data_IF_073402078332
#
_entry.id   IF_073402078332
#
_cell.length_a   1.000
_cell.length_b   1.000
_cell.length_c   1.000
_cell.angle_alpha   90.00
_cell.angle_beta   90.00
_cell.angle_gamma   90.00
#
_symmetry.space_group_name_H-M   'P 1'
#
loop_
_entity.id
_entity.type
_entity.pdbx_description
1 polymer ?
#
# COMPACT_ATOMS: atom_id res chain seq x y z
N UNK A 1 2.43 -17.55 11.22
CA UNK A 1 3.37 -16.92 10.90
C UNK A 1 3.37 -15.72 9.34
N UNK A 2 3.95 -13.96 9.69
CA UNK A 2 3.47 -13.05 8.97
C UNK A 2 2.74 -11.94 8.68
N UNK A 3 2.80 -11.33 10.35
CA UNK A 3 2.18 -10.11 9.92
C UNK A 3 3.13 -9.12 10.37
N UNK A 4 4.06 -9.18 11.25
CA UNK A 4 5.20 -8.11 11.61
C UNK A 4 6.15 -7.98 10.73
N UNK A 5 6.05 -7.89 9.17
CA UNK A 5 7.21 -7.86 8.45
C UNK A 5 7.18 -6.33 7.89
N UNK A 6 6.00 -5.82 7.51
CA UNK A 6 6.18 -4.30 7.15
C UNK A 6 6.52 -3.77 7.71
N UNK A 7 6.42 -3.34 9.47
CA UNK A 7 7.13 -2.80 10.66
C UNK A 7 8.25 -3.08 10.62
N UNK A 8 8.83 -3.78 10.83
CA UNK A 8 9.95 -4.77 10.87
C UNK A 8 11.36 -4.13 9.70
N UNK A 9 10.54 -3.92 8.48
CA UNK A 9 11.37 -3.63 7.50
C UNK A 9 11.40 -2.32 7.49
N UNK A 10 10.38 -1.78 7.85
CA UNK A 10 10.06 -0.02 7.54
C UNK A 10 11.41 0.51 8.48
N UNK A 11 11.24 -0.28 10.17
CA UNK A 11 12.51 0.13 11.40
C UNK A 11 13.68 -0.02 10.79
N UNK A 12 13.87 -1.54 10.03
CA UNK A 12 15.56 -1.69 9.43
C UNK A 12 16.10 -0.57 8.60
N UNK A 13 14.92 -0.06 7.49
CA UNK A 13 15.37 0.93 6.62
C UNK A 13 15.41 1.77 7.34
N UNK A 14 14.37 2.58 8.03
CA UNK A 14 14.96 4.04 8.79
C UNK A 14 16.62 3.91 9.44
N UNK A 15 16.90 3.01 10.86
CA UNK A 15 17.84 2.41 11.02
C UNK A 15 19.26 2.28 10.05
N UNK A 16 19.08 2.10 9.22
CA UNK A 16 20.25 1.94 8.16
C UNK A 16 19.97 3.22 7.03
N UNK A 17 19.01 3.79 6.76
CA UNK A 17 19.22 4.96 6.15
C UNK A 17 19.35 6.20 7.37
N UNK A 18 19.17 6.35 8.70
CA UNK A 18 19.78 7.22 9.27
C UNK A 18 21.61 6.94 9.64
N UNK A 19 21.75 5.63 9.62
CA UNK A 19 23.19 5.69 9.84
C UNK A 19 24.29 5.54 8.82
N UNK A 20 23.35 5.28 7.45
CA UNK A 20 24.38 5.54 6.19
C UNK A 20 24.32 7.60 6.13
N UNK A 21 23.57 8.14 6.31
CA UNK A 21 23.06 9.52 6.62
C UNK A 21 24.65 10.15 7.47
N UNK A 22 24.34 9.31 8.37
CA UNK A 22 24.78 10.15 9.36
C UNK A 22 26.69 9.84 9.01
N UNK A 23 27.02 8.46 8.27
CA UNK A 23 27.99 8.54 7.50
C UNK A 23 28.65 9.30 6.96
N UNK A 24 27.75 9.58 5.88
CA UNK A 24 28.15 10.29 4.73
C UNK A 24 28.04 11.77 4.74
N UNK A 25 27.35 12.49 5.92
CA UNK A 25 27.53 13.45 6.68
C UNK A 25 28.42 14.25 7.18
N UNK A 26 29.14 13.10 7.70
CA UNK A 26 29.73 12.58 8.96
C UNK A 26 29.19 13.92 10.01
N UNK A 27 27.66 13.80 10.38
CA UNK A 27 26.68 14.49 11.15
C UNK A 27 26.05 13.55 12.21
N UNK A 28 26.23 13.71 13.47
CA UNK A 28 25.47 12.68 14.42
C UNK A 28 23.81 13.11 14.46
N UNK A 29 23.12 14.33 14.06
CA UNK A 29 21.83 14.42 14.05
C UNK A 29 21.01 13.62 13.25
N UNK A 30 21.92 12.60 12.08
CA UNK A 30 20.85 11.91 10.91
C UNK A 30 20.44 11.08 12.10
N UNK A 31 21.24 10.39 13.30
CA UNK A 31 20.73 9.33 13.94
C UNK A 31 19.81 9.90 14.92
N UNK A 32 18.77 11.08 14.79
CA UNK A 32 17.84 11.59 15.31
C UNK A 32 16.88 10.74 15.52
N UNK A 33 15.98 9.94 13.69
CA UNK A 33 15.25 9.13 13.64
C UNK A 33 14.66 8.10 14.10
N UNK A 34 16.25 7.23 14.52
CA UNK A 34 16.45 6.00 15.42
C UNK A 34 16.17 6.33 17.00
N UNK A 35 16.12 7.47 17.39
CA UNK A 35 16.45 8.22 18.73
C UNK A 35 14.52 8.81 19.02
N UNK A 36 13.98 9.15 18.03
CA UNK A 36 12.61 9.55 18.02
C UNK A 36 11.29 8.68 17.41
N UNK A 37 11.79 7.63 16.50
CA UNK A 37 10.43 6.83 15.99
C UNK A 37 11.04 5.25 16.33
N UNK A 38 12.63 4.62 16.14
CA UNK A 38 12.89 3.45 16.47
C UNK A 38 13.11 3.07 17.44
N UNK A 39 13.57 4.12 18.27
CA UNK A 39 13.59 3.37 19.98
C UNK A 39 12.04 3.22 20.56
N UNK A 40 11.86 4.60 20.57
CA UNK A 40 9.95 4.67 21.21
C UNK A 40 9.15 3.75 20.38
N UNK A 41 9.28 3.22 19.57
CA UNK A 41 8.63 2.01 18.68
C UNK A 41 8.79 0.74 19.54
N UNK A 42 10.02 0.33 19.62
CA UNK A 42 10.18 -0.83 20.36
C UNK A 42 9.61 -0.65 21.50
N UNK A 43 9.62 0.18 22.53
CA UNK A 43 9.36 0.40 24.14
C UNK A 43 7.84 0.36 24.19
N UNK A 44 7.14 1.04 23.05
CA UNK A 44 5.70 0.67 23.15
C UNK A 44 5.08 -0.50 21.87
N UNK A 45 6.06 -1.31 21.25
CA UNK A 45 4.93 -2.32 20.56
C UNK A 45 4.65 -3.08 21.31
N UNK A 46 3.59 -3.86 21.20
CA UNK A 46 3.15 -4.73 22.01
C UNK A 46 3.55 -6.20 21.18
N UNK A 47 3.80 -7.13 21.91
CA UNK A 47 4.36 -8.55 21.78
C UNK A 47 3.77 -9.29 21.33
N UNK A 48 2.21 -9.28 21.41
CA UNK A 48 1.06 -10.11 21.15
C UNK A 48 1.36 -9.97 19.48
N UNK A 49 0.86 -10.88 18.31
CA UNK A 49 0.56 -10.62 17.13
C UNK A 49 -1.18 -10.06 17.03
N UNK A 50 -1.75 -10.30 17.69
CA UNK A 50 -3.29 -10.08 17.81
C UNK A 50 -3.19 -8.89 17.64
N UNK A 51 -2.44 -8.05 17.92
CA UNK A 51 -2.27 -5.91 18.28
C UNK A 51 -0.90 -5.68 17.10
N UNK A 52 -1.36 -6.46 16.29
CA UNK A 52 -0.63 -5.72 15.07
C UNK A 52 -0.95 -5.03 14.70
N UNK A 53 -2.30 -4.50 14.63
CA UNK A 53 -3.36 -3.14 14.26
C UNK A 53 -2.44 -1.99 15.18
N UNK A 54 -2.82 -2.11 16.65
CA UNK A 54 -1.84 -0.94 17.64
C UNK A 54 -0.72 -0.87 17.15
N UNK A 55 0.06 -2.14 16.67
CA UNK A 55 1.38 -1.40 16.94
C UNK A 55 1.40 -0.86 15.29
N UNK A 56 0.50 -0.94 14.23
CA UNK A 56 0.83 -0.14 12.82
C UNK A 56 0.82 1.42 13.16
N UNK A 57 -0.38 1.53 14.43
CA UNK A 57 -1.34 2.69 14.96
C UNK A 57 0.35 3.44 15.65
N UNK A 58 0.75 2.54 16.21
CA UNK A 58 2.46 3.20 17.08
C UNK A 58 3.07 3.95 15.93
N UNK A 59 3.57 3.02 15.62
CA UNK A 59 4.47 3.33 14.18
C UNK A 59 4.10 4.31 13.36
N UNK A 60 2.64 4.54 12.68
CA UNK A 60 2.34 6.14 11.80
C UNK A 60 2.54 6.97 12.97
N UNK A 61 1.71 6.92 14.21
CA UNK A 61 1.87 8.28 15.30
C UNK A 61 3.20 8.93 15.75
N UNK A 62 4.05 7.87 15.93
CA UNK A 62 5.67 8.34 15.64
C UNK A 62 6.31 9.14 14.77
N UNK A 63 5.86 8.71 13.22
CA UNK A 63 6.42 9.25 12.04
C UNK A 63 5.67 10.71 11.94
N UNK A 64 4.28 10.76 12.55
CA UNK A 64 3.44 11.80 11.91
C UNK A 64 3.74 13.00 13.34
N UNK A 65 4.23 13.00 14.56
CA UNK A 65 4.54 13.26 15.57
C UNK A 65 5.85 14.04 15.23
N UNK A 66 6.77 13.29 14.49
CA UNK A 66 8.14 13.57 14.42
C UNK A 66 8.01 15.16 13.46
N UNK A 67 7.20 14.36 12.17
CA UNK A 67 7.25 15.29 11.09
C UNK A 67 6.07 16.74 11.09
N UNK A 68 5.47 16.52 12.35
CA UNK A 68 4.86 17.99 13.12
C UNK A 68 5.41 18.46 13.46
N UNK A 69 6.27 17.77 14.85
CA UNK A 69 6.96 18.31 15.67
C UNK A 69 8.24 18.99 14.94
N UNK A 70 8.54 18.64 13.79
CA UNK A 70 9.57 19.56 12.85
C UNK A 70 9.11 20.14 12.42
N UNK A 71 7.79 20.34 11.63
CA UNK A 71 6.88 21.51 11.23
C UNK A 71 6.87 22.62 12.26
N UNK A 72 6.67 22.49 12.96
CA UNK A 72 6.46 23.48 14.31
C UNK A 72 7.45 24.31 14.64
N UNK A 73 8.57 23.54 14.57
CA UNK A 73 10.10 24.20 15.13
C UNK A 73 10.59 25.41 14.38
N UNK A 74 10.25 24.83 12.22
CA UNK A 74 10.51 25.60 11.51
C UNK A 74 10.25 26.69 11.93
N UNK A 75 8.66 26.44 11.93
CA UNK A 75 7.58 28.05 12.20
C UNK A 75 7.98 28.63 13.09
N UNK A 76 8.38 28.27 14.35
CA UNK A 76 8.38 29.06 15.79
C UNK A 76 10.06 29.54 15.32
N UNK A 77 10.75 28.95 15.03
CA UNK A 77 12.20 29.75 14.79
C UNK A 77 12.95 30.51 13.80
N UNK A 78 11.52 30.25 12.73
CA UNK A 78 12.27 30.68 11.56
C UNK A 78 13.65 30.10 10.92
N UNK A 79 14.40 29.04 11.09
CA UNK A 79 15.34 28.79 10.93
C UNK A 79 15.09 27.42 10.15
N UNK A 80 15.49 27.35 8.41
CA UNK A 80 15.05 26.51 7.92
C UNK A 80 16.73 26.39 7.14
N UNK A 81 17.43 25.21 7.38
CA UNK A 81 18.92 24.63 6.56
C UNK A 81 18.97 23.25 6.04
N UNK A 82 19.30 23.44 4.92
CA UNK A 82 20.04 22.06 4.60
C UNK A 82 19.39 21.06 5.58
N UNK A 83 20.47 21.02 6.47
CA UNK A 83 20.11 19.77 6.89
C UNK A 83 19.38 19.02 7.55
N UNK A 84 18.27 20.03 8.14
CA UNK A 84 16.86 20.05 8.73
C UNK A 84 15.59 19.60 7.93
N UNK A 85 15.88 20.17 6.45
CA UNK A 85 15.46 19.69 5.55
C UNK A 85 15.42 18.54 4.80
N UNK A 86 16.77 17.69 5.06
CA UNK A 86 17.77 16.48 4.50
C UNK A 86 16.89 15.58 5.49
N UNK A 87 17.29 15.71 6.90
CA UNK A 87 16.67 15.14 8.32
C UNK A 87 14.76 14.99 7.90
N UNK A 88 14.15 15.92 7.65
CA UNK A 88 12.59 15.85 7.70
C UNK A 88 12.31 15.02 6.31
N UNK A 89 13.43 15.17 5.26
CA UNK A 89 13.05 14.30 3.86
C UNK A 89 13.28 12.84 4.09
N UNK A 90 14.00 12.52 4.80
CA UNK A 90 14.12 10.83 5.17
C UNK A 90 13.35 10.12 6.29
N UNK A 91 12.83 11.24 7.31
CA UNK A 91 11.57 11.04 7.57
C UNK A 91 10.15 10.43 7.10
N UNK A 92 10.22 11.91 6.05
CA UNK A 92 9.08 11.86 5.10
C UNK A 92 9.12 10.16 4.54
N UNK A 93 10.28 10.00 3.65
CA UNK A 93 10.58 8.64 2.74
C UNK A 93 10.46 7.40 3.31
N UNK A 94 10.71 7.55 4.37
CA UNK A 94 10.48 6.12 5.40
C UNK A 94 8.80 6.16 6.06
N UNK A 95 8.80 7.30 5.58
CA UNK A 95 7.05 7.48 6.46
C UNK A 95 6.39 6.69 5.16
N UNK A 96 6.24 7.00 3.76
CA UNK A 96 5.72 6.76 2.48
C UNK A 96 6.25 5.14 2.67
N UNK A 97 7.43 4.67 2.60
CA UNK A 97 7.69 3.27 2.10
C UNK A 97 7.05 2.52 3.01
N UNK A 98 6.44 2.74 4.64
CA UNK A 98 5.98 2.07 5.56
C UNK A 98 4.23 2.30 5.21
N UNK A 99 3.93 3.19 4.75
CA UNK A 99 2.48 3.15 4.53
C UNK A 99 2.17 2.03 2.83
N UNK A 100 2.95 2.31 1.79
CA UNK A 100 3.20 1.37 0.82
C UNK A 100 3.46 0.08 1.23
N UNK A 101 4.05 -0.39 2.18
CA UNK A 101 4.26 -1.90 2.73
C UNK A 101 2.89 -2.75 3.43
N UNK A 102 2.46 -1.35 4.52
CA UNK A 102 1.48 -1.55 4.83
C UNK A 102 0.19 -1.97 4.29
N UNK A 103 -0.08 -1.21 3.08
CA UNK A 103 -1.21 -1.15 2.28
C UNK A 103 -1.45 -2.42 1.63
N UNK A 104 -0.01 -3.06 1.09
CA UNK A 104 0.33 -4.15 0.35
C UNK A 104 -0.10 -5.34 1.15
N UNK A 105 0.40 -5.33 2.49
CA UNK A 105 0.32 -6.31 3.47
C UNK A 105 -1.20 -6.25 3.64
N UNK A 106 -2.33 -5.08 4.06
CA UNK A 106 -3.36 -5.19 3.83
C UNK A 106 -3.90 -5.74 2.66
N UNK A 107 -3.77 -5.81 1.56
CA UNK A 107 -4.36 -6.27 0.38
C UNK A 107 -4.25 -7.72 0.47
N UNK A 108 -2.76 -8.06 1.08
CA UNK A 108 -2.37 -9.60 0.68
C UNK A 108 -3.69 -10.14 1.66
N UNK A 109 -3.32 -9.70 3.12
CA UNK A 109 -4.32 -10.06 4.23
C UNK A 109 -5.60 -10.11 3.90
N UNK A 110 -6.38 -9.49 2.83
CA UNK A 110 -7.80 -9.16 2.58
C UNK A 110 -8.09 -11.10 1.63
N UNK A 111 -7.67 -10.88 1.14
CA UNK A 111 -7.39 -11.91 -0.39
C UNK A 111 -7.42 -13.21 0.44
N UNK A 112 -6.24 -13.01 1.75
CA UNK A 112 -5.88 -14.61 2.32
C UNK A 112 -6.72 -14.84 3.71
N UNK A 113 -7.21 -13.74 3.81
CA UNK A 113 -8.77 -14.41 4.63
C UNK A 113 -10.13 -14.52 4.77
N UNK A 114 -10.47 -14.09 3.05
CA UNK A 114 -11.52 -14.34 2.76
C UNK A 114 -11.42 -14.64 1.00
N UNK A 115 -10.70 -15.71 0.73
CA UNK A 115 -10.32 -15.46 -0.78
C UNK A 115 -11.49 -15.30 -1.87
N UNK A 116 -12.99 -16.22 -1.44
CA UNK A 116 -13.74 -16.31 -1.79
C UNK A 116 -14.26 -15.02 -1.81
N UNK A 117 -14.63 -14.24 -0.60
CA UNK A 117 -15.37 -12.88 -0.97
C UNK A 117 -14.92 -12.05 -1.98
N UNK A 118 -13.44 -12.55 -2.00
CA UNK A 118 -12.74 -11.41 -2.88
C UNK A 118 -12.98 -12.18 -4.93
N UNK A 119 -13.04 -13.57 -4.46
CA UNK A 119 -13.03 -14.18 -5.74
C UNK A 119 -14.53 -13.57 -6.18
N UNK A 120 -15.46 -13.66 -5.67
CA UNK A 120 -17.17 -13.63 -5.94
C UNK A 120 -17.18 -11.55 -5.81
N UNK A 121 -16.52 -10.75 -5.47
CA UNK A 121 -16.39 -9.48 -5.83
C UNK A 121 -15.75 -8.90 -7.47
N UNK A 122 -14.82 -9.51 -7.66
CA UNK A 122 -14.01 -9.73 -8.87
C UNK A 122 -15.25 -10.21 -10.17
N UNK A 123 -15.69 -11.49 -9.85
CA UNK A 123 -16.34 -11.90 -10.84
C UNK A 123 -17.73 -11.35 -11.28
N UNK A 124 -18.52 -10.46 -10.06
CA UNK A 124 -19.66 -9.61 -10.14
C UNK A 124 -18.98 -8.27 -11.29
N UNK A 125 -17.75 -7.93 -10.64
CA UNK A 125 -17.51 -6.45 -11.64
C UNK A 125 -17.19 -7.24 -12.97
N UNK A 126 -16.49 -8.45 -13.10
CA UNK A 126 -16.54 -8.83 -14.31
C UNK A 126 -17.92 -8.88 -15.47
N UNK A 127 -18.96 -9.37 -14.71
CA UNK A 127 -20.27 -9.10 -15.03
C UNK A 127 -21.11 -8.24 -15.29
N UNK A 128 -20.95 -7.23 -14.50
CA UNK A 128 -21.10 -5.42 -14.73
C UNK A 128 -20.28 -5.28 -15.69
N UNK A 129 -18.87 -5.45 -16.24
CA UNK A 129 -18.12 -5.13 -17.37
C UNK A 129 -18.59 -5.69 -18.75
N UNK A 130 -19.04 -7.19 -18.56
CA UNK A 130 -19.18 -7.72 -19.79
C UNK A 130 -21.06 -7.11 -20.46
N UNK A 131 -21.85 -6.97 -19.24
CA UNK A 131 -23.02 -6.19 -19.57
C UNK A 131 -23.12 -5.04 -20.04
N UNK A 132 -22.03 -4.27 -19.41
CA UNK A 132 -22.01 -2.38 -20.41
C UNK A 132 -21.14 -2.73 -21.34
N UNK A 133 -20.69 -3.97 -22.01
CA UNK A 133 -19.45 -4.42 -23.42
C UNK A 133 -20.72 -4.30 -23.86
N UNK A 134 -21.66 -5.34 -23.68
CA UNK A 134 -22.77 -5.69 -24.79
C UNK A 134 -24.10 -4.62 -25.02
N UNK A 135 -23.94 -3.85 -23.95
CA UNK A 135 -24.68 -2.25 -24.21
C UNK A 135 -23.61 -1.51 -25.16
N UNK A 136 -22.92 -1.53 -25.23
CA UNK A 136 -22.09 -0.75 -25.68
C UNK A 136 -21.66 -1.12 -26.99
N UNK A 137 -21.71 -2.26 -27.34
CA UNK A 137 -21.54 -2.99 -28.66
C UNK A 137 -22.93 -2.63 -29.36
N UNK A 138 -24.08 -3.47 -28.61
CA UNK A 138 -25.47 -3.01 -29.47
C UNK A 138 -25.73 -1.37 -29.74
N UNK A 139 -24.83 -0.31 -29.09
CA UNK A 139 -24.85 1.05 -29.19
C UNK A 139 -23.70 1.71 -30.27
N UNK A 140 -22.73 0.86 -31.12
CA UNK A 140 -21.91 0.80 -32.44
C UNK A 140 -22.74 0.08 -33.07
N UNK A 141 -23.61 -0.80 -33.07
CA UNK A 141 -23.89 -1.40 -34.35
C UNK A 141 -25.54 -0.57 -34.36
N UNK A 142 -26.11 0.24 -33.88
CA UNK A 142 -27.17 1.05 -34.03
C UNK A 142 -26.66 2.78 -34.37
N UNK A 143 -25.30 2.51 -34.34
CA UNK A 143 -25.08 4.10 -34.75
C UNK A 143 -24.61 3.94 -36.31
N UNK A 144 -24.88 4.91 -37.22
CA UNK A 144 -24.41 4.93 -38.57
C UNK A 144 -23.51 6.15 -38.51
N UNK A 145 -22.84 7.21 -37.76
CA UNK A 145 -21.94 8.07 -37.16
C UNK A 145 -20.36 7.60 -36.93
N UNK A 146 -19.66 7.88 -38.34
CA UNK A 146 -18.33 7.13 -38.47
C UNK A 146 -17.45 7.49 -36.89
N UNK A 147 -17.46 9.07 -36.57
CA UNK A 147 -16.97 9.55 -35.84
C UNK A 147 -17.21 8.81 -34.39
N UNK A 148 -18.71 8.54 -34.00
CA UNK A 148 -19.25 8.30 -33.10
C UNK A 148 -18.82 6.52 -32.84
N UNK A 149 -18.87 6.58 -33.95
CA UNK A 149 -18.23 4.44 -34.23
C UNK A 149 -17.24 4.53 -33.42
N UNK A 150 -16.29 5.54 -33.81
CA UNK A 150 -14.70 5.22 -33.22
C UNK A 150 -14.82 5.61 -31.98
N UNK A 151 -15.43 6.38 -31.60
CA UNK A 151 -15.38 6.76 -30.02
C UNK A 151 -15.65 5.53 -29.13
N UNK A 152 -16.89 5.22 -30.16
CA UNK A 152 -17.34 3.77 -29.29
C UNK A 152 -16.77 2.81 -29.35
N UNK A 153 -15.64 2.35 -30.20
CA UNK A 153 -14.42 1.27 -30.48
C UNK A 153 -13.14 1.36 -29.49
N UNK A 154 -13.27 2.49 -29.31
CA UNK A 154 -12.59 3.04 -28.06
C UNK A 154 -12.84 2.55 -26.59
N UNK A 155 -14.13 2.88 -26.48
CA UNK A 155 -14.65 2.19 -25.22
C UNK A 155 -14.82 0.61 -24.94
N UNK A 156 -15.23 0.13 -26.19
CA UNK A 156 -15.27 -1.53 -25.63
C UNK A 156 -13.70 -1.88 -25.79
N UNK A 157 -12.93 -1.23 -26.64
CA UNK A 157 -11.61 -1.53 -26.37
C UNK A 157 -10.80 -1.64 -24.98
N UNK A 158 -11.15 -0.05 -24.49
CA UNK A 158 -10.73 0.14 -22.56
C UNK A 158 -11.93 -1.05 -21.83
N UNK A 159 -12.60 -1.14 -22.30
CA UNK A 159 -13.80 -2.08 -21.07
C UNK A 159 -12.96 -3.46 -21.20
N UNK A 160 -13.03 -4.33 -22.81
CA UNK A 160 -12.29 -4.93 -22.78
C UNK A 160 -10.96 -5.48 -21.94
N UNK A 161 -10.09 -4.45 -22.28
CA UNK A 161 -8.88 -4.50 -21.44
C UNK A 161 -9.28 -4.37 -19.78
N UNK A 162 -9.91 -3.91 -19.02
CA UNK A 162 -10.16 -3.87 -17.81
C UNK A 162 -10.99 -5.20 -17.40
N UNK A 163 -11.74 -5.66 -18.73
CA UNK A 163 -12.25 -7.72 -18.25
C UNK A 163 -10.56 -8.36 -17.91
N UNK A 164 -10.06 -7.92 -19.11
CA UNK A 164 -8.87 -9.17 -19.37
C UNK A 164 -8.22 -9.21 -17.99
N UNK A 165 -7.78 -7.74 -17.93
CA UNK A 165 -6.97 -7.82 -16.07
C UNK A 165 -7.52 -8.31 -14.98
N UNK A 166 -9.26 -8.20 -14.88
CA UNK A 166 -9.42 -8.53 -13.64
C UNK A 166 -9.52 -10.57 -14.04
N UNK A 167 -10.02 -10.99 -14.77
CA UNK A 167 -9.71 -12.26 -15.34
C UNK A 167 -8.27 -12.51 -14.76
N UNK A 168 -7.50 -12.06 -15.34
CA UNK A 168 -5.84 -12.35 -14.88
C UNK A 168 -5.93 -12.72 -13.36
N UNK A 169 -6.47 -11.71 -12.43
CA UNK A 169 -6.40 -11.39 -11.41
C UNK A 169 -6.90 -12.15 -10.43
N UNK A 170 -8.32 -13.25 -10.96
CA UNK A 170 -9.16 -13.96 -10.68
C UNK A 170 -8.36 -15.06 -10.95
N UNK A 171 -7.63 -15.61 -11.85
CA UNK A 171 -6.82 -16.91 -11.88
C UNK A 171 -6.09 -17.06 -10.84
N UNK A 172 -5.05 -16.12 -10.38
CA UNK A 172 -3.96 -15.94 -9.09
C UNK A 172 -4.87 -16.37 -8.48
N UNK A 173 -5.84 -15.74 -7.96
CA UNK A 173 -7.23 -16.10 -6.55
C UNK A 173 -7.43 -16.98 -6.76
N UNK A 174 -8.20 -18.08 -7.25
CA UNK A 174 -8.48 -19.26 -8.05
C UNK A 174 -7.90 -20.10 -6.97
N UNK A 175 -6.40 -20.03 -7.59
CA UNK A 175 -5.31 -20.90 -7.04
C UNK A 175 -5.32 -21.14 -5.80
N UNK A 176 -5.20 -19.90 -5.08
CA UNK A 176 -5.03 -19.54 -3.54
C UNK A 176 -6.53 -20.04 -3.08
N UNK A 177 -7.96 -20.46 -3.46
CA UNK A 177 -9.27 -20.56 -3.20
C UNK A 177 -8.66 -22.16 -2.89
N UNK A 178 -8.51 -22.51 -4.00
CA UNK A 178 -7.82 -24.14 -4.26
C UNK A 178 -7.06 -25.02 -3.43
N UNK A 179 -6.25 -24.11 -3.16
CA UNK A 179 -5.22 -24.73 -2.10
C UNK A 179 -5.93 -24.58 -0.75
N UNK A 180 -6.54 -23.79 -0.23
CA UNK A 180 -6.85 -23.28 0.94
C UNK A 180 -8.52 -24.36 1.83
N UNK A 181 -9.12 -24.91 -0.29
CA UNK A 181 -10.25 -26.29 -0.38
C UNK A 181 -9.65 -27.35 0.27
N UNK A 182 -8.31 -27.75 -0.24
CA UNK A 182 -7.68 -28.70 -0.17
C UNK A 182 -6.81 -28.94 0.74
N UNK A 183 -6.65 -28.20 1.70
CA UNK A 183 -5.95 -27.66 3.21
C UNK A 183 -6.84 -27.88 3.79
N UNK A 184 -8.97 -27.47 3.87
CA UNK A 184 -9.54 -27.51 4.83
C UNK A 184 -10.17 -29.38 4.57
N UNK A 185 -9.55 -30.17 3.48
CA UNK A 185 -10.45 -31.50 3.45
C UNK A 185 -9.40 -32.27 3.87
N UNK A 186 -8.20 -31.90 4.66
CA UNK A 186 -7.43 -32.46 5.43
C UNK A 186 -7.18 -32.46 6.70
N UNK A 187 -8.48 -31.76 7.60
CA UNK A 187 -8.50 -31.78 9.25
C UNK A 187 -9.91 -32.66 9.42
#
# INVERSE_FOLDING_TARGET
MKKVVSISKSIVLLVILSVVYAALEMNIIFLLPIITIALPFKFMSYKDDNKSRENKRILSNLYIFNIISFAVAIVATKQMNSLIFDLIFNIILCFIYYKLMTLIENKRDAVFRNPQAVYDKINKKIEILESLYAQTEEGLNSTSDEKSKTAIEAKLTAIKIKIDDLKRQLEVIKTQVEINKQQGNLK
#
